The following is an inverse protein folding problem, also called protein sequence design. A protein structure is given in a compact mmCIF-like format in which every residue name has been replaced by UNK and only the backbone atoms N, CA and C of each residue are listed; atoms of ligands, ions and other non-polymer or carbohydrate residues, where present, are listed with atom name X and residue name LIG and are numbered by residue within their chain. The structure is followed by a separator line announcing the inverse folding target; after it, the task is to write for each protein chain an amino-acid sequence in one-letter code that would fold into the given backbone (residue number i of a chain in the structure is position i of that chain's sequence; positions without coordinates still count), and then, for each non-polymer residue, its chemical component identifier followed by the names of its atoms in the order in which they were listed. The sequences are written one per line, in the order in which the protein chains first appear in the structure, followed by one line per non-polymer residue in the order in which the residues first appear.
data_IF_180323481168
#
_entry.id   IF_180323481168
#
_cell.length_a   1.000
_cell.length_b   1.000
_cell.length_c   1.000
_cell.angle_alpha   90.00
_cell.angle_beta   90.00
_cell.angle_gamma   90.00
#
_symmetry.space_group_name_H-M   'P 1'
#
loop_
_entity.id
_entity.type
_entity.pdbx_description
1 polymer ?
#
# COMPACT_ATOMS: atom_id res chain seq x y z
N UNK A 1 11.64 9.90 -11.24
CA UNK A 1 11.48 8.04 -10.82
C UNK A 1 10.66 7.78 -9.86
N UNK A 2 10.89 8.67 -8.46
CA UNK A 2 9.93 7.97 -6.90
C UNK A 2 8.43 8.22 -7.39
N UNK A 3 8.70 9.61 -7.98
CA UNK A 3 6.59 9.80 -8.25
C UNK A 3 5.70 8.89 -9.25
N UNK A 4 6.71 8.50 -10.22
CA UNK A 4 6.13 7.68 -11.66
C UNK A 4 5.61 5.87 -10.68
N UNK A 5 7.03 5.63 -9.89
CA UNK A 5 6.33 4.40 -9.36
C UNK A 5 5.47 4.28 -8.33
N UNK A 6 5.23 5.35 -7.46
CA UNK A 6 4.29 5.50 -6.53
C UNK A 6 2.91 5.71 -7.14
N UNK A 7 2.72 6.30 -8.70
CA UNK A 7 1.66 6.58 -8.95
C UNK A 7 1.51 5.42 -9.68
N UNK A 8 2.65 4.61 -10.37
CA UNK A 8 2.04 3.32 -11.15
C UNK A 8 1.55 2.25 -9.81
N UNK A 9 2.14 2.21 -8.53
CA UNK A 9 1.72 1.39 -7.78
C UNK A 9 0.24 1.55 -7.39
N UNK A 10 -0.18 3.03 -7.57
CA UNK A 10 -1.48 3.20 -7.15
C UNK A 10 -2.59 2.26 -8.18
N UNK A 11 -1.90 2.49 -9.37
CA UNK A 11 -2.66 2.39 -10.64
C UNK A 11 -3.27 0.87 -10.25
N UNK A 12 -2.04 -0.32 -10.24
CA UNK A 12 -1.90 -1.26 -10.14
C UNK A 12 -3.53 -1.68 -8.61
N UNK A 13 -2.78 -0.86 -7.58
CA UNK A 13 -3.88 -1.09 -6.68
C UNK A 13 -5.13 -1.00 -7.07
N UNK A 14 -5.68 0.04 -7.68
CA UNK A 14 -7.03 0.16 -8.29
C UNK A 14 -7.46 -1.16 -9.11
N UNK A 15 -6.41 -1.19 -10.07
CA UNK A 15 -6.79 -2.39 -10.72
C UNK A 15 -7.17 -3.90 -10.13
N UNK A 16 -6.31 -4.06 -9.14
CA UNK A 16 -6.87 -5.04 -8.16
C UNK A 16 -7.49 -5.45 -7.46
N UNK A 17 -8.06 -4.27 -7.13
CA UNK A 17 -9.09 -4.08 -6.52
C UNK A 17 -10.35 -3.80 -6.97
N UNK A 18 -10.37 -3.92 -8.28
CA UNK A 18 -11.19 -4.01 -9.51
C UNK A 18 -11.76 -5.18 -9.66
N UNK A 19 -11.11 -5.73 -9.98
CA UNK A 19 -10.82 -7.66 -10.34
C UNK A 19 -11.79 -8.24 -8.78
N UNK A 20 -10.95 -7.94 -7.82
CA UNK A 20 -11.84 -8.17 -6.32
C UNK A 20 -13.44 -7.60 -6.20
N UNK A 21 -13.64 -6.75 -6.59
CA UNK A 21 -15.32 -6.02 -6.39
C UNK A 21 -16.04 -6.86 -7.27
N UNK A 22 -15.32 -7.11 -8.84
CA UNK A 22 -16.10 -7.61 -9.71
C UNK A 22 -16.48 -9.57 -9.32
N UNK A 23 -15.38 -9.59 -8.48
CA UNK A 23 -15.33 -11.28 -8.31
C UNK A 23 -16.82 -11.64 -7.57
N UNK A 24 -16.77 -10.65 -6.31
CA UNK A 24 -17.53 -10.46 -5.10
C UNK A 24 -18.68 -10.22 -5.91
N UNK A 25 -19.02 -9.32 -6.53
CA UNK A 25 -20.19 -9.11 -7.39
C UNK A 25 -20.99 -10.32 -8.18
N UNK A 26 -20.19 -11.04 -8.86
CA UNK A 26 -20.41 -12.17 -9.08
C UNK A 26 -20.91 -13.81 -8.48
N UNK A 27 -20.17 -13.62 -7.14
CA UNK A 27 -20.76 -14.61 -6.42
C UNK A 27 -21.08 -14.12 -5.22
N UNK A 28 -21.85 -12.95 -5.33
CA UNK A 28 -23.24 -12.43 -4.11
C UNK A 28 -21.96 -12.65 -2.50
N UNK A 29 -20.88 -12.01 -2.95
CA UNK A 29 -20.35 -11.49 -1.44
C UNK A 29 -20.15 -10.05 -0.96
N UNK A 30 -20.27 -9.91 0.37
CA UNK A 30 -20.36 -8.93 0.79
C UNK A 30 -19.10 -8.08 0.41
N UNK A 31 -18.69 -6.31 0.13
CA UNK A 31 -17.57 -5.88 -0.37
C UNK A 31 -17.13 -5.18 1.36
N UNK A 32 -16.13 -4.86 1.97
CA UNK A 32 -14.99 -4.44 3.23
C UNK A 32 -15.91 -4.90 4.52
N UNK A 33 -15.86 -6.29 4.62
CA UNK A 33 -16.45 -7.31 5.94
C UNK A 33 -15.57 -7.60 6.65
N UNK A 34 -14.04 -7.99 5.98
CA UNK A 34 -13.09 -8.66 6.77
C UNK A 34 -12.08 -7.60 7.46
N UNK A 35 -11.18 -7.75 8.35
CA UNK A 35 -10.27 -6.78 8.93
C UNK A 35 -9.56 -6.64 7.73
N UNK A 36 -9.21 -7.72 6.65
CA UNK A 36 -7.87 -7.77 5.66
C UNK A 36 -8.64 -6.12 4.70
N UNK A 37 -9.58 -6.56 3.96
CA UNK A 37 -10.25 -5.53 3.30
C UNK A 37 -10.42 -4.43 3.77
N UNK A 38 -10.75 -3.92 4.80
CA UNK A 38 -10.90 -2.84 5.47
C UNK A 38 -9.65 -1.77 5.79
N UNK A 39 -8.52 -3.01 6.01
CA UNK A 39 -7.34 -2.25 6.05
C UNK A 39 -6.81 -2.00 4.82
N UNK A 40 -6.68 -3.10 4.01
CA UNK A 40 -6.15 -2.94 2.52
C UNK A 40 -6.98 -1.57 1.88
N UNK A 41 -8.00 -1.43 2.15
CA UNK A 41 -8.99 -0.03 1.73
C UNK A 41 -8.00 1.39 2.51
N UNK A 42 -8.51 1.37 3.61
CA UNK A 42 -7.22 2.35 4.56
C UNK A 42 -5.83 2.29 3.64
N UNK A 43 -5.29 1.61 3.60
CA UNK A 43 -3.70 1.51 2.81
C UNK A 43 -3.97 2.27 1.60
N UNK A 44 -4.80 2.20 0.58
CA UNK A 44 -4.72 2.70 -0.36
C UNK A 44 -5.41 4.18 -0.54
N UNK A 45 -6.72 4.79 0.57
CA UNK A 45 -6.75 5.65 0.51
C UNK A 45 -5.28 6.70 1.16
N UNK A 46 -4.85 5.83 1.68
CA UNK A 46 -4.09 6.74 2.53
C UNK A 46 -2.69 6.75 1.43
N UNK A 47 -2.32 5.94 0.58
CA UNK A 47 -1.54 6.21 -0.38
C UNK A 47 -1.35 6.85 -1.21
N UNK A 48 -3.15 7.56 -1.86
CA UNK A 48 -3.58 8.29 -2.50
C UNK A 48 -3.45 9.57 -2.21
N UNK A 49 -3.61 9.96 -0.78
CA UNK A 49 -3.42 10.90 -0.17
C UNK A 49 -2.06 11.47 0.23
N UNK A 50 -1.12 10.28 0.58
CA UNK A 50 0.64 10.75 0.43
C UNK A 50 0.99 11.24 -1.16
N UNK A 51 0.24 10.18 -2.04
CA UNK A 51 0.96 10.74 -3.39
C UNK A 51 0.29 12.12 -3.90
N UNK A 52 -1.09 12.80 -3.63
CA UNK A 52 -1.47 13.87 -4.17
C UNK A 52 -0.72 15.01 -3.31
N UNK A 53 -0.52 14.36 -1.72
CA UNK A 53 0.50 15.64 -0.98
C UNK A 53 1.50 15.62 -1.32
N UNK A 54 2.47 14.78 -1.61
CA UNK A 54 3.43 14.68 -2.26
C UNK A 54 3.55 15.63 -3.90
N UNK A 55 3.00 15.02 -4.58
CA UNK A 55 2.49 15.99 -6.20
C UNK A 55 2.42 17.33 -6.22
N UNK A 56 2.43 17.70 -4.44
CA UNK A 56 1.33 19.09 -4.57
C UNK A 56 1.95 19.81 -3.75
N UNK A 57 2.57 19.23 -2.56
CA UNK A 57 3.33 20.31 -1.17
C UNK A 57 5.19 20.05 -1.63
N UNK A 58 5.28 18.83 -2.66
CA UNK A 58 6.87 18.55 -2.08
C UNK A 58 7.62 18.17 -3.76
N UNK A 59 7.19 18.12 -4.69
CA UNK A 59 7.42 18.20 -6.21
C UNK A 59 8.53 19.25 -5.83
N UNK A 60 10.04 18.42 -6.85
CA UNK A 60 10.99 19.48 -6.42
C UNK A 60 10.58 20.25 -7.75
N UNK A 61 10.03 20.48 -8.86
CA UNK A 61 10.12 21.75 -9.42
C UNK A 61 9.12 22.56 -8.99
N UNK A 62 7.98 22.34 -8.46
CA UNK A 62 6.60 23.24 -8.64
C UNK A 62 5.65 22.96 -7.26
N UNK A 63 6.52 22.43 -5.96
CA UNK A 63 5.90 22.24 -4.70
C UNK A 63 5.75 23.26 -3.85
N UNK A 64 4.40 23.55 -3.77
CA UNK A 64 4.13 24.96 -3.08
C UNK A 64 5.47 24.65 -1.61
N UNK A 65 5.61 24.08 -0.87
CA UNK A 65 6.77 23.99 0.09
C UNK A 65 7.71 22.88 -0.05
N UNK A 66 8.29 22.75 -1.23
CA UNK A 66 9.72 21.83 -1.32
C UNK A 66 10.63 21.82 -0.58
N UNK A 67 11.16 22.61 0.08
CA UNK A 67 11.73 22.93 1.17
C UNK A 67 11.73 22.55 2.13
N UNK A 68 10.48 22.66 2.82
CA UNK A 68 10.09 22.61 4.35
C UNK A 68 10.31 20.83 5.09
N UNK A 69 10.97 21.36 5.41
CA UNK A 69 11.28 19.96 6.59
C UNK A 69 10.71 19.02 7.25
N UNK A 70 9.55 19.68 7.78
CA UNK A 70 8.86 19.07 8.65
C UNK A 70 7.75 18.21 7.95
N UNK A 71 7.36 18.74 6.57
CA UNK A 71 6.56 18.43 5.90
C UNK A 71 6.61 16.92 5.12
N UNK A 72 8.32 17.35 4.84
CA UNK A 72 8.98 15.97 4.37
C UNK A 72 8.95 14.95 4.79
N UNK A 73 9.80 15.19 6.62
CA UNK A 73 10.11 14.33 7.43
C UNK A 73 8.62 13.31 7.57
N UNK A 74 6.92 14.37 7.79
CA UNK A 74 5.84 13.95 8.17
C UNK A 74 5.44 13.13 6.55
N UNK A 75 5.77 13.22 5.35
CA UNK A 75 5.59 12.46 4.10
C UNK A 75 6.21 11.24 4.52
N UNK A 76 7.51 11.34 4.71
CA UNK A 76 8.44 10.47 5.01
C UNK A 76 8.52 9.35 6.00
N UNK A 77 7.87 9.72 7.12
CA UNK A 77 7.31 8.76 7.69
C UNK A 77 5.94 8.39 7.74
N UNK A 78 4.89 8.74 7.27
CA UNK A 78 3.59 8.72 6.70
C UNK A 78 3.92 6.88 5.71
N UNK A 79 4.78 7.66 4.77
CA UNK A 79 4.69 6.81 3.70
C UNK A 79 5.31 5.44 3.86
N UNK A 80 5.98 4.97 5.47
CA UNK A 80 6.76 4.13 5.58
C UNK A 80 5.56 3.82 6.66
N UNK A 81 5.03 4.10 7.50
CA UNK A 81 3.54 3.74 8.51
C UNK A 81 2.62 2.89 7.50
N UNK A 82 2.58 3.60 6.71
CA UNK A 82 1.49 3.12 4.74
C UNK A 82 1.98 1.74 4.42
N UNK A 83 3.43 1.88 4.72
CA UNK A 83 3.79 0.56 3.78
C UNK A 83 3.95 -1.03 4.64
N UNK A 84 4.48 -0.40 5.57
CA UNK A 84 4.20 -1.34 6.71
C UNK A 84 2.62 -2.03 6.75
N UNK A 85 2.00 -1.67 6.98
CA UNK A 85 0.74 -1.88 6.98
C UNK A 85 0.26 -2.35 5.82
N UNK A 86 0.86 -1.96 4.54
CA UNK A 86 0.28 -2.37 3.28
C UNK A 86 1.45 -3.95 3.17
N UNK A 87 2.34 -3.84 3.74
CA UNK A 87 2.36 -5.49 3.53
C UNK A 87 2.13 -6.12 4.45
N UNK A 88 1.87 -6.04 5.42
CA UNK A 88 1.10 -6.73 6.78
C UNK A 88 -0.43 -6.62 6.16
N UNK A 89 -0.87 -5.89 5.47
CA UNK A 89 -2.30 -6.33 4.84
C UNK A 89 -2.16 -7.55 3.55
N UNK A 90 -0.90 -7.32 3.00
CA UNK A 90 -0.97 -8.24 1.71
C UNK A 90 -0.73 -9.69 2.23
N UNK A 91 0.37 -10.38 3.49
CA UNK A 91 0.68 -11.29 4.06
C UNK A 91 -0.39 -11.81 4.51
N UNK A 92 -1.27 -11.11 5.85
CA UNK A 92 -2.33 -11.41 5.86
C UNK A 92 -3.72 -11.84 4.93
N UNK A 93 -3.71 -11.04 3.90
CA UNK A 93 -4.96 -11.80 2.79
C UNK A 93 -4.41 -13.21 2.46
N UNK A 94 -2.73 -13.64 2.01
CA UNK A 94 -2.26 -14.47 1.66
C UNK A 94 -3.35 -15.78 3.00
N UNK A 95 -2.56 -15.23 3.95
CA UNK A 95 -2.55 -16.34 5.07
C UNK A 95 -4.27 -16.48 5.13
N UNK A 96 -5.38 -15.67 4.87
CA UNK A 96 -6.83 -16.29 4.65
C UNK A 96 -6.94 -16.95 3.63
N UNK A 97 -6.42 -16.45 2.33
CA UNK A 97 -6.43 -17.85 1.26
C UNK A 97 -6.07 -19.07 1.03
N UNK A 98 -4.72 -18.99 2.27
CA UNK A 98 -3.69 -20.50 1.83
C UNK A 98 -3.28 -21.09 3.57
N UNK A 99 -3.71 -21.26 4.24
CA UNK A 99 -3.60 -21.01 5.62
C UNK A 99 -3.06 -22.24 6.02
N UNK A 100 -3.00 -23.62 4.87
CA UNK A 100 -2.12 -24.72 5.23
C UNK A 100 -1.19 -25.00 4.51
N UNK A 101 -1.05 -23.76 3.26
CA UNK A 101 0.54 -23.93 3.05
C UNK A 101 1.70 -23.27 3.49
N UNK A 102 2.30 -23.73 4.50
CA UNK A 102 3.82 -22.59 5.37
C UNK A 102 4.68 -22.63 4.26
N UNK A 103 4.94 -23.36 3.32
CA UNK A 103 6.05 -23.34 2.25
C UNK A 103 5.55 -21.73 1.57
N UNK A 104 4.54 -21.65 0.78
CA UNK A 104 3.99 -20.60 -0.01
C UNK A 104 4.16 -19.36 0.66
N UNK A 105 3.28 -19.38 2.06
CA UNK A 105 3.99 -17.73 3.13
C UNK A 105 5.15 -17.94 3.52
N UNK A 106 5.79 -18.72 3.56
CA UNK A 106 7.27 -18.62 3.95
C UNK A 106 7.95 -17.77 2.79
N UNK A 107 7.79 -18.45 1.51
CA UNK A 107 8.24 -17.86 0.09
C UNK A 107 8.30 -16.24 -0.33
N UNK A 108 6.88 -16.03 -0.03
CA UNK A 108 5.81 -14.63 0.25
C UNK A 108 6.87 -13.25 1.12
N UNK A 109 6.37 -14.20 2.33
CA UNK A 109 7.35 -13.45 3.19
C UNK A 109 8.82 -13.47 3.97
N UNK A 110 9.27 -13.62 3.05
CA UNK A 110 10.51 -13.52 3.51
C UNK A 110 11.40 -12.98 2.54
N UNK A 111 11.24 -12.27 1.26
CA UNK A 111 11.49 -11.17 0.58
C UNK A 111 11.22 -10.35 1.72
N UNK A 112 9.99 -10.37 1.83
CA UNK A 112 9.11 -8.63 2.40
C UNK A 112 10.05 -8.48 3.99
N UNK A 113 10.42 -9.66 4.50
CA UNK A 113 11.09 -9.04 5.97
C UNK A 113 12.78 -9.04 5.19
N UNK A 114 13.19 -9.57 4.37
CA UNK A 114 14.62 -9.06 4.07
C UNK A 114 14.99 -7.26 3.38
N UNK A 115 13.38 -7.08 2.94
CA UNK A 115 13.27 -5.64 2.62
C UNK A 115 13.00 -4.72 3.32
N UNK A 116 12.60 -5.00 4.50
CA UNK A 116 12.28 -3.65 5.69
C UNK A 116 13.52 -2.94 5.94
N UNK A 117 14.83 -3.63 6.16
CA UNK A 117 15.75 -2.63 6.13
C UNK A 117 16.16 -1.49 5.29
N UNK A 118 15.53 -1.78 3.93
CA UNK A 118 15.85 -1.27 2.78
C UNK A 118 15.09 -0.07 2.51
N UNK A 119 13.41 -0.44 2.81
CA UNK A 119 12.66 0.58 2.61
C UNK A 119 11.94 1.10 4.21
N UNK A 120 12.45 1.09 5.21
CA UNK A 120 11.96 1.54 6.44
C UNK A 120 13.39 2.34 7.31
N UNK A 121 13.72 1.53 7.07
CA UNK A 121 15.31 3.02 7.23
C UNK A 121 15.74 3.55 6.31
#
# INVERSE_FOLDING_TARGET
LHALLGWSSIFTSFAGIYVIYRNKEMNGYGHLKTAHSQAGAAVVVTTVGLGLAGSIFLHPDFGVDKTNKTIRLAHKMASRITLMIAWFTAFYGLMEMIPNEPKILAMYGFPLLMLVPLVLI
#
